data_IF_178039840899
#
_entry.id   IF_178039840899
#
_cell.length_a   1.000
_cell.length_b   1.000
_cell.length_c   1.000
_cell.angle_alpha   90.00
_cell.angle_beta   90.00
_cell.angle_gamma   90.00
#
_symmetry.space_group_name_H-M   'P 1'
#
loop_
_entity.id
_entity.type
_entity.pdbx_description
1 polymer ?
#
# COMPACT_ATOMS: atom_id res chain seq x y z
N UNK A 1 6.72 -4.67 -19.32
CA UNK A 1 6.14 -5.72 -17.51
C UNK A 1 4.63 -5.17 -17.53
N UNK A 2 4.26 -4.24 -17.70
CA UNK A 2 2.54 -4.24 -17.16
C UNK A 2 1.71 -4.97 -18.31
N UNK A 3 2.39 -5.06 -19.53
CA UNK A 3 1.61 -6.28 -20.28
C UNK A 3 1.94 -7.45 -19.89
N UNK A 4 2.26 -7.70 -19.78
CA UNK A 4 2.96 -9.43 -19.19
C UNK A 4 2.29 -9.31 -18.04
N UNK A 5 2.62 -8.39 -16.63
CA UNK A 5 1.57 -8.66 -15.45
C UNK A 5 -0.05 -8.88 -15.94
N UNK A 6 -0.38 -7.87 -16.48
CA UNK A 6 -2.03 -7.89 -16.64
C UNK A 6 -1.97 -9.23 -17.26
N UNK A 7 -1.75 -9.61 -18.46
CA UNK A 7 -1.98 -10.81 -19.27
C UNK A 7 -1.96 -11.96 -18.35
N UNK A 8 -1.23 -11.96 -17.20
CA UNK A 8 -0.96 -13.38 -15.86
C UNK A 8 -1.79 -12.66 -15.14
N UNK A 9 -2.34 -11.90 -14.57
CA UNK A 9 -3.36 -11.53 -13.54
C UNK A 9 -2.47 -11.40 -12.39
N UNK A 10 -1.20 -10.76 -12.51
CA UNK A 10 -0.60 -10.61 -11.42
C UNK A 10 -0.32 -9.47 -10.63
N UNK A 11 -1.39 -8.75 -10.84
CA UNK A 11 -1.64 -7.48 -10.40
C UNK A 11 -2.91 -7.73 -9.39
N UNK A 12 -2.54 -7.10 -8.54
CA UNK A 12 -4.02 -7.25 -7.73
C UNK A 12 -5.02 -6.79 -7.61
N UNK A 13 -6.05 -6.94 -7.82
CA UNK A 13 -7.51 -6.33 -7.98
C UNK A 13 -7.89 -5.08 -6.94
N UNK A 14 -6.97 -5.29 -5.96
CA UNK A 14 -7.19 -4.00 -4.60
C UNK A 14 -6.32 -3.17 -4.88
N UNK A 15 -5.43 -3.02 -5.80
CA UNK A 15 -4.67 -1.86 -6.28
C UNK A 15 -5.23 -1.19 -7.15
N UNK A 16 -5.45 0.64 -6.86
CA UNK A 16 -6.24 1.38 -7.69
C UNK A 16 -4.98 2.31 -7.97
N UNK A 17 -3.78 2.37 -7.47
CA UNK A 17 -3.02 3.27 -8.01
C UNK A 17 -2.21 3.01 -9.37
N UNK A 18 -1.58 4.22 -9.70
CA UNK A 18 -0.82 3.92 -11.53
C UNK A 18 -1.25 3.39 -12.38
N UNK A 19 -2.82 2.82 -12.10
CA UNK A 19 -2.97 1.69 -12.76
C UNK A 19 -4.30 2.41 -13.64
N UNK A 20 -4.78 1.72 -15.19
CA UNK A 20 -5.50 2.01 -15.91
C UNK A 20 -6.74 1.56 -15.86
N UNK A 21 -7.77 2.76 -15.57
CA UNK A 21 -9.11 2.59 -15.61
C UNK A 21 -9.32 2.15 -14.10
N UNK A 22 -8.40 2.61 -12.89
CA UNK A 22 -8.66 2.72 -11.64
C UNK A 22 -8.08 4.20 -11.36
N UNK A 23 -9.14 4.53 -10.10
CA UNK A 23 -8.45 6.16 -9.70
C UNK A 23 -8.69 5.95 -8.17
N UNK A 24 -8.62 7.21 -7.53
CA UNK A 24 -9.14 7.10 -6.60
C UNK A 24 -10.57 7.33 -6.14
N UNK A 25 -11.13 7.90 -7.20
CA UNK A 25 -12.81 7.53 -7.29
C UNK A 25 -12.79 6.35 -7.36
N UNK A 26 -12.63 5.42 -8.34
CA UNK A 26 -13.17 3.94 -8.15
C UNK A 26 -13.11 3.35 -7.10
N UNK A 27 -11.67 3.81 -6.41
CA UNK A 27 -11.88 2.91 -4.65
C UNK A 27 -12.63 3.77 -4.14
N UNK A 28 -13.03 4.79 -3.92
CA UNK A 28 -13.75 5.41 -2.67
C UNK A 28 -15.00 4.86 -3.20
N UNK A 29 -15.56 4.54 -4.53
CA UNK A 29 -17.29 4.27 -4.88
C UNK A 29 -17.24 2.71 -4.54
N UNK A 30 -16.39 1.60 -4.62
CA UNK A 30 -16.02 0.22 -3.70
C UNK A 30 -16.22 0.86 -2.31
N UNK A 31 -15.79 1.22 -1.69
CA UNK A 31 -15.52 1.73 -0.15
C UNK A 31 -17.12 2.44 0.32
N UNK A 32 -17.73 2.98 -0.30
CA UNK A 32 -18.74 3.73 0.03
C UNK A 32 -20.03 2.58 0.02
N UNK A 33 -19.37 2.00 -0.99
CA UNK A 33 -21.01 1.17 -1.37
C UNK A 33 -20.67 -0.37 -0.35
N UNK A 34 -19.85 -0.50 -0.18
CA UNK A 34 -19.67 -2.03 1.24
C UNK A 34 -19.76 -1.32 2.31
N UNK A 35 -19.66 -0.08 2.98
CA UNK A 35 -19.57 0.62 4.12
C UNK A 35 -21.24 0.64 4.10
N UNK A 36 -22.22 1.16 3.03
CA UNK A 36 -23.30 1.66 2.93
C UNK A 36 -24.10 -0.05 3.26
N UNK A 37 -23.51 -0.45 2.48
CA UNK A 37 -24.52 -1.87 2.64
C UNK A 37 -24.51 -2.85 4.50
N UNK A 38 -22.89 -2.54 4.89
CA UNK A 38 -22.73 -2.43 6.08
C UNK A 38 -24.12 -2.17 7.18
N UNK A 39 -23.56 -0.66 7.30
CA UNK A 39 -24.59 0.09 7.59
C UNK A 39 -25.99 0.06 7.65
N UNK A 40 -26.36 0.22 6.76
CA UNK A 40 -28.20 -0.12 6.39
C UNK A 40 -28.26 -1.10 7.27
N UNK A 41 -27.28 -2.63 7.06
CA UNK A 41 -27.93 -3.91 7.65
C UNK A 41 -27.33 -3.63 9.55
N UNK A 42 -27.31 -2.36 10.01
CA UNK A 42 -26.71 -2.06 11.46
C UNK A 42 -25.52 -3.02 11.56
N UNK A 43 -24.66 -3.19 10.98
CA UNK A 43 -23.59 -3.74 11.24
C UNK A 43 -22.44 -2.35 11.37
N UNK A 44 -21.21 -2.67 12.37
CA UNK A 44 -20.18 -1.65 13.01
C UNK A 44 -19.38 -2.18 11.58
N UNK A 45 -18.79 -1.03 11.16
CA UNK A 45 -17.66 -0.77 10.19
C UNK A 45 -16.64 -0.56 11.34
N UNK A 46 -15.25 -1.37 11.13
CA UNK A 46 -13.94 -0.90 11.42
C UNK A 46 -13.00 -0.76 10.15
N UNK A 47 -12.13 0.71 10.12
CA UNK A 47 -10.86 0.56 9.19
C UNK A 47 -10.21 1.11 10.03
N UNK A 48 -9.15 0.70 9.09
CA UNK A 48 -7.52 1.24 9.88
C UNK A 48 -7.05 1.40 8.53
N UNK A 49 -6.08 2.85 8.16
CA UNK A 49 -5.46 3.68 7.35
C UNK A 49 -4.34 3.40 7.76
N UNK A 50 -3.05 2.96 6.64
CA UNK A 50 -1.98 2.52 7.52
C UNK A 50 -1.52 3.32 6.37
N UNK A 51 0.24 4.31 6.60
CA UNK A 51 0.89 4.91 5.87
C UNK A 51 2.57 4.55 5.92
N UNK A 52 2.95 4.14 5.03
CA UNK A 52 4.81 4.09 5.01
C UNK A 52 5.40 5.50 5.12
N UNK A 53 6.63 5.21 5.91
CA UNK A 53 7.51 6.54 6.06
C UNK A 53 8.60 6.79 4.80
N UNK A 54 8.35 7.61 4.09
CA UNK A 54 8.77 7.82 2.83
C UNK A 54 8.92 6.86 2.04
N UNK A 55 8.08 5.82 1.64
CA UNK A 55 7.24 4.84 1.06
C UNK A 55 7.97 4.55 -0.32
N UNK A 56 8.36 5.18 -1.34
CA UNK A 56 8.83 4.95 -2.76
C UNK A 56 10.72 5.43 -2.28
N UNK A 57 11.14 6.10 -1.08
CA UNK A 57 12.84 6.06 -0.77
C UNK A 57 13.08 4.95 -0.24
N UNK A 58 12.15 3.87 0.54
CA UNK A 58 12.32 3.30 1.36
C UNK A 58 12.51 1.74 0.75
N UNK A 59 12.31 1.68 -0.83
CA UNK A 59 12.13 0.22 -1.08
C UNK A 59 13.74 -0.02 -1.24
N UNK A 60 13.80 -1.55 -0.66
CA UNK A 60 15.25 -2.12 -0.45
C UNK A 60 15.61 -3.23 -1.93
N UNK A 61 16.25 -2.22 -2.80
CA UNK A 61 17.07 -2.83 -3.95
C UNK A 61 16.98 -4.46 -4.21
N UNK A 62 17.89 -5.29 -2.80
CA UNK A 62 17.54 -6.57 -3.12
C UNK A 62 16.11 -7.09 -3.21
N UNK A 63 15.31 -6.79 -1.93
CA UNK A 63 14.06 -7.53 -1.66
C UNK A 63 13.11 -7.24 -3.08
N UNK A 64 13.58 -5.66 -3.66
CA UNK A 64 12.46 -5.82 -5.01
C UNK A 64 13.19 -7.04 -6.11
N UNK A 65 14.89 -6.41 -6.10
CA UNK A 65 15.02 -8.14 -6.78
C UNK A 65 14.22 -9.71 -6.78
N UNK A 66 14.03 -9.79 -5.43
CA UNK A 66 13.65 -11.17 -5.13
C UNK A 66 12.14 -11.21 -5.25
N UNK A 67 11.22 -10.23 -5.39
CA UNK A 67 9.72 -9.87 -5.72
C UNK A 67 9.79 -9.72 -7.34
N UNK A 68 10.37 -9.32 -7.82
CA UNK A 68 10.66 -9.23 -9.38
C UNK A 68 11.28 -10.88 -9.83
N UNK A 69 11.84 -11.63 -9.57
CA UNK A 69 12.29 -13.04 -10.00
C UNK A 69 11.01 -13.81 -9.33
N UNK A 70 10.30 -13.30 -8.08
CA UNK A 70 9.07 -14.53 -7.94
C UNK A 70 7.79 -13.88 -8.99
N UNK A 71 7.92 -12.65 -9.75
CA UNK A 71 6.74 -12.50 -10.90
C UNK A 71 7.14 -13.18 -11.97
N UNK A 72 8.22 -14.00 -12.16
CA UNK A 72 9.07 -14.66 -13.23
C UNK A 72 9.42 -13.65 -13.94
N UNK A 73 10.04 -12.48 -14.06
CA UNK A 73 11.31 -11.64 -14.68
C UNK A 73 12.59 -12.06 -13.89
N UNK A 74 13.47 -12.46 -15.40
CA UNK A 74 14.95 -12.89 -15.25
C UNK A 74 15.37 -12.43 -16.67
N UNK A 75 16.69 -12.61 -16.70
CA UNK A 75 17.52 -12.35 -17.58
C UNK A 75 17.49 -11.17 -17.97
N UNK A 76 17.78 -10.34 -18.87
CA UNK A 76 17.62 -8.82 -19.66
C UNK A 76 16.46 -8.02 -18.64
N UNK A 77 15.49 -8.55 -18.58
CA UNK A 77 14.21 -8.28 -17.81
C UNK A 77 14.42 -8.16 -16.32
N UNK A 78 14.82 -8.92 -16.04
CA UNK A 78 15.55 -8.73 -14.08
C UNK A 78 16.28 -7.59 -14.43
N UNK A 79 17.33 -7.83 -15.49
CA UNK A 79 19.14 -7.03 -15.21
C UNK A 79 18.40 -5.25 -15.16
N UNK A 80 17.81 -4.97 -16.40
CA UNK A 80 17.42 -3.20 -16.58
C UNK A 80 16.48 -3.15 -15.15
N UNK A 81 15.36 -3.53 -14.67
CA UNK A 81 15.21 -2.93 -13.03
C UNK A 81 16.33 -2.88 -11.69
N UNK A 82 17.28 -4.05 -12.27
CA UNK A 82 18.40 -3.36 -11.47
C UNK A 82 19.64 -2.35 -11.47
N UNK A 83 19.89 -2.39 -12.99
CA UNK A 83 20.93 -1.35 -13.13
C UNK A 83 20.08 0.13 -13.39
N UNK A 84 18.34 0.17 -13.11
CA UNK A 84 17.47 1.46 -13.14
C UNK A 84 17.77 1.93 -11.75
N UNK A 85 18.12 0.94 -10.67
CA UNK A 85 18.03 1.36 -9.18
C UNK A 85 19.19 1.53 -8.31
N UNK A 86 19.98 0.62 -9.22
CA UNK A 86 21.64 0.70 -8.42
C UNK A 86 22.51 1.61 -8.86
N UNK A 87 23.66 1.71 -8.23
CA UNK A 87 24.78 2.89 -9.04
C UNK A 87 24.22 4.08 -9.20
N UNK A 88 23.44 4.27 -8.62
CA UNK A 88 22.85 5.53 -8.40
C UNK A 88 23.97 6.62 -7.59
N UNK A 89 23.34 8.28 -7.55
CA UNK A 89 24.01 8.87 -7.06
C UNK A 89 23.51 9.87 -6.76
N UNK A 90 23.52 10.52 -5.50
CA UNK A 90 22.60 12.31 -5.06
C UNK A 90 23.21 13.09 -4.79
N UNK A 91 23.18 14.27 -5.41
CA UNK A 91 23.26 15.67 -4.81
C UNK A 91 22.08 16.59 -4.31
N UNK A 92 22.29 17.31 -3.22
CA UNK A 92 21.81 18.75 -3.50
C UNK A 92 22.32 19.91 -4.08
N UNK A 93 21.52 20.55 -4.80
CA UNK A 93 22.19 21.71 -5.52
C UNK A 93 21.30 23.14 -5.25
N UNK A 94 21.96 23.95 -4.80
CA UNK A 94 21.78 25.25 -4.27
C UNK A 94 22.02 26.41 -5.01
N UNK A 95 21.43 27.20 -5.28
CA UNK A 95 22.20 28.61 -6.01
C UNK A 95 23.73 28.66 -6.25
N UNK A 96 24.64 28.41 -4.80
CA UNK A 96 25.14 28.91 -4.31
C UNK A 96 26.73 27.96 -4.26
N UNK A 97 26.11 26.38 -4.50
CA UNK A 97 27.15 25.59 -4.20
C UNK A 97 26.31 24.21 -4.23
N UNK A 98 26.65 22.95 -3.80
CA UNK A 98 26.01 21.88 -4.16
C UNK A 98 26.85 21.01 -2.83
N UNK A 99 25.84 20.15 -2.25
CA UNK A 99 26.45 18.53 -1.35
C UNK A 99 27.29 17.89 -1.68
N UNK A 100 27.89 17.55 -0.98
CA UNK A 100 28.86 15.89 -1.40
C UNK A 100 27.83 14.93 -2.47
N UNK A 101 28.68 14.40 -3.00
CA UNK A 101 27.73 13.33 -3.75
C UNK A 101 27.52 11.81 -2.85
N UNK A 102 26.74 11.58 -2.99
CA UNK A 102 26.04 10.42 -1.68
C UNK A 102 25.62 9.08 -2.67
N UNK A 103 25.95 8.23 -2.34
CA UNK A 103 25.12 7.03 -3.10
C UNK A 103 23.72 7.08 -2.62
N UNK A 104 22.82 6.10 -3.46
CA UNK A 104 21.52 6.15 -3.44
C UNK A 104 21.03 4.64 -3.17
N UNK A 105 20.99 3.80 -1.88
CA UNK A 105 21.29 2.83 -1.21
C UNK A 105 19.99 2.13 -1.39
N UNK A 106 18.87 2.85 -1.24
CA UNK A 106 17.20 2.48 -1.63
C UNK A 106 16.67 3.43 -1.76
N UNK A 107 14.96 2.92 -2.50
CA UNK A 107 14.24 3.64 -3.39
C UNK A 107 14.19 3.38 -4.69
N UNK A 108 13.10 3.63 -5.11
CA UNK A 108 12.83 3.72 -6.77
C UNK A 108 12.49 5.29 -7.33
N UNK A 109 13.01 5.88 -8.32
CA UNK A 109 13.24 7.13 -8.65
C UNK A 109 11.70 7.90 -8.69
N UNK A 110 11.53 8.86 -7.87
CA UNK A 110 10.70 9.40 -8.54
C UNK A 110 10.45 10.22 -9.49
N UNK A 111 9.31 10.35 -9.68
CA UNK A 111 9.37 10.85 -11.42
C UNK A 111 9.69 10.37 -12.53
N UNK A 112 9.69 9.34 -12.26
CA UNK A 112 10.30 8.05 -12.85
C UNK A 112 8.81 7.31 -13.68
N UNK A 113 8.97 6.79 -14.89
CA UNK A 113 7.69 6.23 -15.57
C UNK A 113 8.32 4.79 -14.92
N UNK A 114 9.18 4.14 -14.45
CA UNK A 114 9.14 2.75 -13.70
C UNK A 114 9.22 3.25 -12.66
N UNK A 115 9.17 4.22 -11.83
CA UNK A 115 9.66 4.26 -10.67
C UNK A 115 8.39 3.55 -9.68
N UNK A 116 7.38 4.01 -10.03
CA UNK A 116 5.68 3.79 -9.67
C UNK A 116 5.13 2.21 -9.87
N UNK A 117 5.80 1.84 -11.09
CA UNK A 117 5.47 0.29 -11.59
C UNK A 117 6.18 -0.73 -10.47
N UNK A 118 7.41 -0.19 -10.10
CA UNK A 118 8.43 -0.94 -9.60
C UNK A 118 8.18 -0.82 -7.85
N UNK A 119 7.45 0.38 -7.24
CA UNK A 119 6.63 0.39 -6.35
C UNK A 119 5.29 -0.71 -5.94
N UNK A 120 5.03 -0.38 -6.88
CA UNK A 120 3.36 -1.39 -7.31
C UNK A 120 3.72 -3.21 -7.09
N UNK A 121 4.60 -3.29 -8.10
CA UNK A 121 5.01 -4.49 -7.40
C UNK A 121 5.79 -5.20 -6.10
N UNK A 122 6.58 -4.18 -5.59
CA UNK A 122 6.74 -4.57 -4.11
C UNK A 122 5.91 -4.53 -3.52
N UNK A 123 4.59 -3.75 -2.84
CA UNK A 123 3.57 -3.76 -2.14
C UNK A 123 2.68 -4.94 -2.99
N UNK A 124 2.36 -5.56 -3.93
CA UNK A 124 1.48 -5.81 -4.22
C UNK A 124 0.85 -7.47 -3.52
N UNK A 125 1.76 -7.88 -2.86
CA UNK A 125 1.54 -9.20 -2.60
C UNK A 125 0.90 -9.49 -0.97
N UNK A 126 1.15 -8.05 -0.39
CA UNK A 126 0.37 -7.82 0.66
C UNK A 126 -1.24 -8.32 0.80
N UNK A 127 -1.74 -8.03 -0.13
CA UNK A 127 -3.01 -8.79 -0.84
C UNK A 127 -3.31 -9.84 -0.55
N UNK A 128 -2.46 -11.03 -0.55
CA UNK A 128 -2.17 -12.51 -0.59
C UNK A 128 -2.42 -12.59 1.24
N UNK A 129 -2.13 -11.93 1.89
CA UNK A 129 -2.42 -12.38 3.29
C UNK A 129 -3.80 -11.96 3.97
N UNK A 130 -4.72 -11.17 3.04
CA UNK A 130 -6.14 -11.24 3.30
C UNK A 130 -7.42 -12.23 2.80
N UNK A 131 -8.12 -12.52 3.78
CA UNK A 131 -9.34 -13.55 2.93
C UNK A 131 -10.02 -12.99 3.01
N UNK A 132 -11.22 -13.11 2.83
CA UNK A 132 -12.73 -13.14 2.57
C UNK A 132 -13.18 -12.08 3.75
N UNK A 133 -12.80 -12.12 5.10
CA UNK A 133 -13.63 -11.57 5.61
C UNK A 133 -13.07 -10.22 6.05
N UNK A 134 -11.33 -9.70 5.63
CA UNK A 134 -11.00 -8.47 5.56
C UNK A 134 -10.86 -8.01 4.25
N UNK A 135 -11.54 -6.93 4.26
CA UNK A 135 -11.55 -6.29 2.66
C UNK A 135 -10.37 -5.42 2.65
N UNK A 136 -8.93 -5.19 2.07
CA UNK A 136 -7.93 -4.38 1.68
C UNK A 136 -8.08 -3.96 0.72
N UNK A 137 -7.80 -2.12 0.78
CA UNK A 137 -7.50 -1.87 -0.69
C UNK A 137 -6.36 -0.71 -0.58
N UNK A 138 -5.76 -0.87 -1.68
CA UNK A 138 -4.42 0.01 -2.41
C UNK A 138 -4.28 1.35 -3.14
N UNK A 139 -3.71 1.82 -2.77
CA UNK A 139 -3.41 3.09 -3.61
C UNK A 139 -2.33 3.66 -3.57
N UNK A 140 -1.46 3.34 -4.46
CA UNK A 140 0.17 3.30 -4.39
C UNK A 140 0.50 2.72 -2.72
N UNK A 141 1.48 3.38 -1.91
CA UNK A 141 1.75 3.44 -0.22
C UNK A 141 0.42 3.58 0.53
N UNK A 142 -0.62 4.24 0.35
CA UNK A 142 -1.74 3.99 0.54
C UNK A 142 -2.69 2.95 1.16
N UNK A 143 -2.64 2.73 2.20
CA UNK A 143 -3.10 1.29 2.62
C UNK A 143 -4.81 1.28 3.10
N UNK A 144 -5.71 0.40 3.06
CA UNK A 144 -6.64 0.51 3.74
C UNK A 144 -7.39 -1.02 3.85
N UNK A 145 -7.56 -1.16 5.54
CA UNK A 145 -8.20 -2.50 5.59
C UNK A 145 -9.58 -2.15 6.31
N UNK A 146 -10.71 -2.94 6.08
CA UNK A 146 -12.10 -2.50 6.80
C UNK A 146 -12.65 -3.57 6.67
N UNK A 147 -13.50 -3.98 8.02
CA UNK A 147 -14.24 -5.41 8.32
C UNK A 147 -15.94 -5.03 9.02
N UNK A 148 -16.66 -5.74 8.44
CA UNK A 148 -17.96 -5.58 9.45
C UNK A 148 -17.42 -6.30 10.83
N UNK A 149 -17.98 -5.69 11.96
CA UNK A 149 -17.80 -6.05 13.48
C UNK A 149 -19.25 -6.45 13.72
N UNK A 150 -19.22 -7.79 14.13
CA UNK A 150 -20.94 -7.84 14.36
C UNK A 150 -20.33 -8.90 16.24
N UNK A 151 -18.87 -9.27 15.85
CA UNK A 151 -18.75 -9.62 17.53
C UNK A 151 -17.57 -9.60 17.91
N UNK A 152 -17.22 -9.74 19.10
CA UNK A 152 -16.10 -9.55 19.46
C UNK A 152 -15.09 -10.41 19.20
N UNK A 153 -15.38 -11.70 18.34
CA UNK A 153 -14.57 -12.85 17.51
C UNK A 153 -14.24 -12.04 16.74
N UNK A 154 -15.06 -11.18 15.91
CA UNK A 154 -14.75 -10.30 14.90
C UNK A 154 -13.45 -9.02 15.10
N UNK A 155 -13.30 -8.42 16.09
CA UNK A 155 -12.64 -7.46 16.85
C UNK A 155 -11.19 -8.21 16.63
N UNK A 156 -11.00 -9.26 17.18
CA UNK A 156 -9.46 -10.70 17.37
C UNK A 156 -9.16 -10.55 16.10
N UNK A 157 -10.07 -10.98 14.88
CA UNK A 157 -9.99 -11.32 13.61
C UNK A 157 -9.15 -9.95 12.92
N UNK A 158 -9.79 -8.73 13.30
CA UNK A 158 -9.50 -7.57 12.54
C UNK A 158 -8.48 -7.15 12.63
N UNK A 159 -7.92 -7.83 14.20
CA UNK A 159 -6.75 -6.93 15.04
C UNK A 159 -5.73 -7.62 14.55
N UNK A 160 -5.76 -9.48 14.24
CA UNK A 160 -4.78 -10.21 13.41
C UNK A 160 -4.42 -9.50 12.15
N UNK A 161 -5.38 -8.50 11.23
CA UNK A 161 -4.86 -8.50 9.82
C UNK A 161 -4.10 -7.17 10.01
N UNK A 162 -4.40 -6.06 11.15
CA UNK A 162 -3.67 -5.21 11.56
C UNK A 162 -1.93 -5.62 12.03
N UNK A 163 -1.95 -6.49 12.55
CA UNK A 163 -0.84 -7.25 12.81
C UNK A 163 0.41 -8.05 11.47
N UNK A 164 -0.80 -8.19 10.74
CA UNK A 164 -0.10 -8.96 9.60
C UNK A 164 0.33 -7.82 8.19
N UNK A 165 -0.05 -6.72 8.56
CA UNK A 165 0.56 -5.19 7.73
C UNK A 165 1.71 -5.22 8.39
N UNK A 166 1.76 -5.08 9.84
CA UNK A 166 3.30 -4.93 10.62
C UNK A 166 4.06 -5.59 10.29
N UNK A 167 3.59 -6.97 10.66
CA UNK A 167 4.75 -8.50 10.44
C UNK A 167 5.16 -8.17 8.69
N UNK A 168 4.40 -7.51 7.61
CA UNK A 168 4.76 -7.93 6.42
C UNK A 168 5.88 -6.66 5.93
N UNK A 169 5.45 -5.34 6.72
CA UNK A 169 6.01 -4.34 6.57
C UNK A 169 7.30 -4.22 7.12
N UNK A 170 7.58 -5.21 8.25
CA UNK A 170 8.88 -5.27 9.09
C UNK A 170 9.67 -6.17 8.07
N UNK A 171 9.12 -7.09 7.22
CA UNK A 171 9.92 -8.26 7.00
C UNK A 171 10.42 -7.79 5.58
N UNK A 172 9.50 -6.98 5.03
CA UNK A 172 9.64 -6.10 3.76
C UNK A 172 10.72 -4.84 3.95
N UNK A 173 10.91 -4.70 5.18
CA UNK A 173 11.89 -2.93 5.37
C UNK A 173 11.00 -2.04 5.13
N UNK A 174 9.70 -1.84 4.89
CA UNK A 174 8.99 -0.78 4.52
C UNK A 174 8.25 0.11 5.93
N UNK A 175 9.45 0.85 6.85
CA UNK A 175 8.51 1.39 7.62
C UNK A 175 7.00 2.23 8.06
N UNK A 176 6.63 1.61 9.07
CA UNK A 176 4.73 1.87 9.17
C UNK A 176 5.11 3.72 9.42
N UNK A 177 4.66 4.65 9.49
CA UNK A 177 4.18 6.04 9.88
C UNK A 177 3.54 5.82 10.76
N UNK A 178 3.45 5.21 12.46
CA UNK A 178 2.34 5.18 13.42
C UNK A 178 1.86 6.46 13.52
N UNK A 179 2.33 7.94 13.49
CA UNK A 179 1.97 8.93 13.75
C UNK A 179 0.41 9.25 12.73
N UNK A 180 0.68 8.37 11.26
CA UNK A 180 -0.29 8.60 10.04
C UNK A 180 -1.23 7.68 10.18
N UNK A 181 -0.89 6.81 10.89
CA UNK A 181 -1.74 5.68 10.71
C UNK A 181 -3.03 5.73 11.63
N UNK A 182 -4.00 5.91 10.74
CA UNK A 182 -5.36 5.83 11.49
C UNK A 182 -6.72 4.89 11.50
N UNK A 183 -7.01 4.84 12.78
CA UNK A 183 -8.59 3.95 13.40
C UNK A 183 -9.87 4.88 13.16
N UNK A 184 -10.72 3.97 12.49
CA UNK A 184 -11.84 4.95 12.32
C UNK A 184 -13.05 3.08 12.66
N UNK A 185 -13.90 3.69 13.56
CA UNK A 185 -15.16 2.75 13.53
C UNK A 185 -16.53 3.76 13.13
N UNK A 186 -17.35 2.89 11.84
CA UNK A 186 -18.31 3.69 11.72
C UNK A 186 -19.21 2.97 11.99
N UNK A 187 -20.48 3.57 12.37
CA UNK A 187 -21.96 3.56 12.87
C UNK A 187 -23.36 3.81 12.42
N UNK A 188 -24.28 3.26 12.05
CA UNK A 188 -25.38 3.67 11.58
C UNK A 188 -25.61 5.01 12.27
N UNK A 189 -25.96 5.19 14.26
CA UNK A 189 -25.83 5.83 14.56
C UNK A 189 -25.20 7.56 14.65
N UNK A 190 -24.32 7.27 14.02
CA UNK A 190 -23.08 8.58 14.01
C UNK A 190 -23.48 9.15 12.14
N UNK A 191 -24.41 8.72 11.55
CA UNK A 191 -24.33 9.27 10.50
C UNK A 191 -25.92 9.96 10.80
N UNK A 192 -26.67 10.00 11.63
CA UNK A 192 -27.75 10.62 11.54
C UNK A 192 -27.06 12.12 12.74
N UNK A 193 -25.94 12.27 13.41
CA UNK A 193 -25.31 13.19 14.13
C UNK A 193 -24.07 13.61 13.53
N UNK A 194 -24.01 14.34 13.01
CA UNK A 194 -22.65 15.15 11.93
C UNK A 194 -21.08 14.88 12.95
N UNK A 195 -20.93 14.02 13.66
CA UNK A 195 -19.74 13.96 14.27
C UNK A 195 -19.20 12.43 14.61
N UNK A 196 -18.22 12.64 13.31
CA UNK A 196 -16.95 11.73 13.17
C UNK A 196 -16.03 11.48 14.46
N UNK A 197 -16.11 11.04 15.71
CA UNK A 197 -15.18 10.96 16.63
C UNK A 197 -13.95 10.29 15.92
N UNK A 198 -13.25 10.71 16.01
CA UNK A 198 -11.70 10.24 15.75
C UNK A 198 -11.19 9.95 17.05
N UNK A 199 -10.58 8.32 17.08
CA UNK A 199 -9.78 8.57 18.50
C UNK A 199 -8.56 7.52 18.04
N UNK A 200 -7.57 8.80 18.44
CA UNK A 200 -6.10 8.67 18.25
C UNK A 200 -5.68 7.35 19.33
N UNK A 201 -4.64 6.25 19.16
CA UNK A 201 -3.89 5.72 19.87
C UNK A 201 -2.39 5.58 19.88
#
# INVERSE_FOLDING_TARGET
MLRYLSAKGLISQHQHGFLAKHSTCTQLLEIVNDWSIALLNRHVVDVVYFDFAKAFDSVSHTKLMCKLQAYGFDGVLLAFPYEFVTGRTQKVVLPNGHSPVMPVTSGVPQGSVLGPLLFLLFVNDITDYFTNSISIKLFADDIKIYMEINTSSDVDVFQSGVDCIADWASKWQLKLASAKCQFFSCRFSQLQSSQILIEWF
#
